data_IF_324370164138
#
_entry.id   IF_324370164138
#
_cell.length_a   1.000
_cell.length_b   1.000
_cell.length_c   1.000
_cell.angle_alpha   90.00
_cell.angle_beta   90.00
_cell.angle_gamma   90.00
#
_symmetry.space_group_name_H-M   'P 1'
#
loop_
_entity.id
_entity.type
_entity.pdbx_description
1 polymer ?
#
# COMPACT_ATOMS: atom_id res chain seq x y z
N UNK A 1 -6.30 -42.56 7.20
CA UNK A 1 -5.56 -41.68 8.73
C UNK A 1 -6.81 -40.41 8.16
N UNK A 2 -7.20 -39.82 9.52
CA UNK A 2 -8.70 -38.76 9.38
C UNK A 2 -8.24 -37.79 8.51
N UNK A 3 -8.96 -37.29 7.21
CA UNK A 3 -8.98 -36.48 6.01
C UNK A 3 -8.89 -35.55 6.71
N UNK A 4 -9.72 -35.00 8.38
CA UNK A 4 -9.95 -33.65 9.16
C UNK A 4 -9.93 -33.57 10.04
N UNK A 5 -8.18 -33.35 10.47
CA UNK A 5 -7.76 -32.98 11.03
C UNK A 5 -7.58 -31.39 11.72
N UNK A 6 -8.10 -30.05 10.58
CA UNK A 6 -8.40 -29.06 10.72
C UNK A 6 -9.46 -29.16 10.14
N UNK A 7 -10.62 -27.98 11.07
CA UNK A 7 -11.80 -27.43 10.45
C UNK A 7 -11.47 -25.61 9.96
N UNK A 8 -10.45 -25.55 10.74
CA UNK A 8 -9.94 -23.84 10.52
C UNK A 8 -9.06 -23.92 10.36
N UNK A 9 -8.45 -23.01 9.45
CA UNK A 9 -7.53 -22.66 8.68
C UNK A 9 -7.30 -21.38 9.04
N UNK A 10 -6.20 -20.45 10.04
CA UNK A 10 -5.97 -19.08 9.92
C UNK A 10 -4.66 -18.75 9.51
N UNK A 11 -4.89 -18.16 8.33
CA UNK A 11 -3.46 -17.31 8.31
C UNK A 11 -3.04 -15.47 8.16
N UNK A 12 -1.93 -15.41 8.93
CA UNK A 12 -1.78 -14.29 9.46
C UNK A 12 -0.34 -13.73 8.56
N UNK A 13 -0.75 -12.86 7.81
CA UNK A 13 0.37 -12.32 6.91
C UNK A 13 1.17 -11.18 7.50
N UNK A 14 2.15 -11.19 7.90
CA UNK A 14 3.33 -10.38 8.33
C UNK A 14 3.95 -10.01 7.39
N UNK A 15 3.73 -8.63 6.28
CA UNK A 15 4.76 -7.81 5.41
C UNK A 15 6.03 -7.70 6.15
N UNK A 16 6.97 -8.03 5.13
CA UNK A 16 8.47 -7.81 5.65
C UNK A 16 8.85 -8.01 6.76
N UNK A 17 8.50 -9.08 7.70
CA UNK A 17 8.75 -9.49 8.89
C UNK A 17 10.13 -10.33 9.04
N UNK A 18 10.80 -9.73 9.85
CA UNK A 18 12.46 -10.16 8.82
C UNK A 18 12.90 -11.12 11.09
N UNK A 19 13.25 -12.48 10.46
CA UNK A 19 13.55 -13.37 11.62
C UNK A 19 14.97 -12.58 11.90
N UNK A 20 15.55 -12.14 11.50
CA UNK A 20 16.61 -11.27 11.72
C UNK A 20 16.33 -9.98 12.84
N UNK A 21 15.36 -9.75 13.08
CA UNK A 21 14.79 -9.17 14.10
C UNK A 21 14.16 -10.18 15.63
N UNK A 22 13.08 -10.58 15.04
CA UNK A 22 12.04 -11.32 15.56
C UNK A 22 12.74 -12.57 16.44
N UNK A 23 14.33 -13.13 15.95
CA UNK A 23 14.46 -14.14 16.42
C UNK A 23 15.37 -13.74 17.83
N UNK A 24 16.49 -12.23 18.07
CA UNK A 24 16.80 -11.73 19.21
C UNK A 24 16.05 -11.34 20.38
N UNK A 25 14.54 -10.95 19.76
CA UNK A 25 13.26 -10.66 20.52
C UNK A 25 13.05 -11.60 21.54
N UNK A 26 12.91 -12.91 20.74
CA UNK A 26 12.39 -14.43 20.94
C UNK A 26 13.19 -14.38 22.15
N UNK A 27 14.24 -14.56 22.07
CA UNK A 27 15.71 -15.04 22.63
C UNK A 27 15.88 -14.12 23.68
N UNK A 28 15.28 -12.91 23.73
CA UNK A 28 15.39 -11.75 25.05
C UNK A 28 13.92 -11.76 25.66
N UNK A 29 13.29 -13.04 25.55
CA UNK A 29 12.05 -12.83 26.20
C UNK A 29 11.19 -11.67 25.84
N UNK A 30 11.27 -10.74 25.04
CA UNK A 30 10.10 -9.69 24.42
C UNK A 30 9.52 -9.90 23.40
N UNK A 31 9.27 -11.04 22.82
CA UNK A 31 8.58 -11.50 21.91
C UNK A 31 7.83 -12.94 22.34
N UNK A 32 6.91 -12.78 23.37
CA UNK A 32 7.21 -14.42 24.17
C UNK A 32 5.72 -15.61 23.16
N UNK A 33 5.09 -14.49 22.65
CA UNK A 33 4.09 -15.10 21.47
C UNK A 33 4.52 -15.79 20.35
N UNK A 34 5.82 -15.26 19.54
CA UNK A 34 6.05 -15.82 18.81
C UNK A 34 6.83 -16.96 19.28
N UNK A 35 7.92 -16.82 20.62
CA UNK A 35 8.76 -17.86 21.03
C UNK A 35 8.05 -19.27 21.27
N UNK A 36 6.40 -18.94 21.95
CA UNK A 36 5.60 -19.87 21.99
C UNK A 36 5.09 -20.71 20.79
N UNK A 37 4.52 -20.26 19.58
CA UNK A 37 4.20 -20.56 18.17
C UNK A 37 5.68 -21.44 17.68
N UNK A 38 6.74 -21.08 18.21
CA UNK A 38 7.79 -21.64 17.80
C UNK A 38 8.05 -22.99 18.26
N UNK A 39 7.91 -22.99 19.25
CA UNK A 39 7.75 -23.94 20.21
C UNK A 39 7.36 -25.30 20.01
N UNK A 40 5.64 -24.64 20.11
CA UNK A 40 4.24 -25.45 20.36
C UNK A 40 4.24 -26.10 18.20
N UNK A 41 4.63 -25.06 17.17
CA UNK A 41 4.92 -25.80 16.15
C UNK A 41 5.74 -25.88 15.57
N UNK A 42 5.94 -25.42 14.03
CA UNK A 42 6.90 -25.94 13.27
C UNK A 42 7.74 -23.96 13.58
N UNK A 43 8.97 -23.75 13.27
CA UNK A 43 9.81 -22.65 12.20
C UNK A 43 10.53 -22.78 11.87
N UNK A 44 10.48 -22.25 10.53
CA UNK A 44 11.67 -22.66 9.30
C UNK A 44 11.53 -20.94 8.43
N UNK A 45 12.86 -20.63 8.64
CA UNK A 45 13.74 -19.60 7.87
C UNK A 45 13.01 -20.07 6.34
N UNK A 46 12.42 -19.46 5.26
CA UNK A 46 12.26 -19.84 4.09
C UNK A 46 13.37 -18.65 2.90
N UNK A 47 13.32 -19.36 2.18
CA UNK A 47 14.17 -18.45 0.82
C UNK A 47 12.89 -17.44 0.06
N UNK A 48 13.10 -16.28 0.02
CA UNK A 48 12.12 -15.51 -0.70
C UNK A 48 12.56 -15.53 -2.22
N UNK A 49 11.30 -14.73 -3.04
CA UNK A 49 11.29 -15.37 -4.61
C UNK A 49 12.42 -14.20 -4.57
N UNK A 50 12.74 -14.29 -6.33
CA UNK A 50 13.57 -13.94 -6.80
C UNK A 50 13.01 -13.31 -8.27
N UNK A 51 12.64 -11.85 -8.31
CA UNK A 51 13.13 -10.89 -7.34
C UNK A 51 12.54 -10.78 -6.19
N UNK A 52 12.99 -10.50 -4.96
CA UNK A 52 12.50 -10.56 -3.26
C UNK A 52 11.95 -9.03 -3.18
N UNK A 53 10.72 -9.27 -3.71
CA UNK A 53 9.57 -7.79 -3.74
C UNK A 53 8.36 -8.37 -3.35
N UNK A 54 7.67 -7.59 -2.37
CA UNK A 54 6.79 -7.94 -2.03
C UNK A 54 5.35 -8.41 -3.17
N UNK A 55 5.05 -7.73 -3.74
CA UNK A 55 4.35 -8.08 -5.22
C UNK A 55 4.48 -9.65 -5.89
N UNK A 56 5.95 -9.87 -6.00
CA UNK A 56 6.69 -11.18 -6.11
C UNK A 56 5.93 -12.23 -5.11
N UNK A 57 6.75 -12.35 -3.92
CA UNK A 57 6.52 -12.87 -2.84
C UNK A 57 5.34 -13.33 -2.31
N UNK A 58 4.00 -12.17 -2.47
CA UNK A 58 2.55 -12.47 -1.97
C UNK A 58 2.12 -13.10 -3.24
N UNK A 59 2.16 -12.96 -4.65
CA UNK A 59 1.62 -13.53 -5.24
C UNK A 59 2.48 -15.55 -5.47
N UNK A 60 3.34 -15.66 -5.32
CA UNK A 60 3.86 -16.91 -5.07
C UNK A 60 3.11 -17.64 -3.67
N UNK A 61 3.27 -16.98 -2.46
CA UNK A 61 2.72 -17.45 -1.46
C UNK A 61 1.14 -17.43 -1.93
N UNK A 62 0.19 -17.26 -2.11
CA UNK A 62 -1.17 -17.45 -2.94
C UNK A 62 -1.07 -18.63 -3.64
N UNK A 63 -0.35 -18.61 -4.66
CA UNK A 63 -0.31 -19.40 -5.56
C UNK A 63 0.17 -20.70 -5.86
N UNK A 64 1.49 -20.79 -4.95
CA UNK A 64 2.99 -21.82 -4.87
C UNK A 64 3.01 -21.73 -6.10
N UNK A 65 2.90 -21.04 -7.12
CA UNK A 65 3.60 -20.63 -8.34
C UNK A 65 4.67 -19.83 -8.11
N UNK A 66 5.61 -20.02 -8.83
CA UNK A 66 7.04 -19.20 -9.24
C UNK A 66 6.60 -18.20 -10.05
N UNK A 67 7.03 -16.91 -9.86
CA UNK A 67 7.32 -15.83 -10.88
C UNK A 67 7.35 -15.89 -12.42
N UNK A 68 7.70 -16.55 -13.02
CA UNK A 68 7.39 -17.22 -14.16
C UNK A 68 5.99 -17.70 -14.22
N UNK A 69 5.32 -18.20 -13.62
CA UNK A 69 4.05 -18.97 -14.08
C UNK A 69 2.87 -17.70 -13.76
N UNK A 70 2.99 -16.60 -12.44
CA UNK A 70 2.04 -16.21 -11.85
C UNK A 70 2.19 -14.91 -12.70
N UNK A 71 3.83 -14.41 -13.61
CA UNK A 71 3.25 -13.18 -14.06
C UNK A 71 4.15 -11.82 -13.41
N UNK A 72 3.86 -12.14 -12.20
CA UNK A 72 4.12 -10.64 -11.68
C UNK A 72 5.77 -11.00 -11.00
N UNK A 73 6.87 -9.86 -11.51
CA UNK A 73 7.73 -9.86 -11.55
C UNK A 73 8.99 -8.83 -10.51
N UNK A 74 7.89 -7.85 -10.43
CA UNK A 74 8.06 -6.15 -9.76
C UNK A 74 7.18 -5.58 -9.66
N UNK A 75 7.06 -4.28 -9.12
CA UNK A 75 6.54 -3.34 -8.52
C UNK A 75 5.35 -2.74 -10.24
N UNK A 76 7.04 -2.76 -10.95
CA UNK A 76 6.76 -1.75 -12.55
C UNK A 76 6.44 -2.81 -13.68
N UNK A 77 5.94 -2.80 -14.25
CA UNK A 77 6.26 -3.52 -15.36
C UNK A 77 6.87 -2.53 -16.95
N UNK A 78 7.06 -3.47 -18.46
CA UNK A 78 7.10 -2.47 -19.30
C UNK A 78 5.90 -3.04 -20.01
N UNK A 79 5.81 -1.66 -20.89
CA UNK A 79 5.26 -2.27 -22.29
C UNK A 79 6.05 -1.95 -23.63
N UNK A 80 6.05 -3.45 -24.22
CA UNK A 80 7.49 -3.71 -24.92
C UNK A 80 6.81 -3.12 -26.12
N UNK A 81 5.97 -2.28 -26.67
CA UNK A 81 5.81 -1.93 -27.74
C UNK A 81 6.43 -0.04 -27.47
N UNK A 82 6.35 -0.01 -26.10
CA UNK A 82 6.09 1.83 -25.83
C UNK A 82 7.91 1.89 -25.25
N UNK A 83 8.11 0.68 -24.34
CA UNK A 83 9.30 0.67 -23.43
C UNK A 83 8.60 1.15 -22.38
N UNK A 84 7.52 2.28 -22.23
CA UNK A 84 7.09 2.78 -21.00
C UNK A 84 6.67 2.03 -20.11
N UNK A 85 7.12 2.56 -18.81
CA UNK A 85 6.80 1.51 -17.60
C UNK A 85 5.30 1.88 -17.10
N UNK A 86 4.71 0.66 -16.71
CA UNK A 86 3.13 0.40 -16.36
C UNK A 86 3.49 0.13 -14.68
N UNK A 87 2.28 0.16 -13.74
CA UNK A 87 2.15 -0.53 -12.74
C UNK A 87 2.05 -2.09 -13.01
N UNK A 88 2.56 -3.21 -12.03
CA UNK A 88 2.30 -4.31 -12.18
C UNK A 88 1.31 -4.69 -11.11
N UNK A 89 1.15 -3.91 -10.16
CA UNK A 89 0.34 -4.11 -9.06
C UNK A 89 -0.62 -3.68 -9.26
N UNK A 90 -1.07 -2.86 -10.38
CA UNK A 90 -2.71 -2.26 -10.70
C UNK A 90 -2.85 -2.51 -12.59
N UNK A 91 -3.75 -2.77 -12.68
CA UNK A 91 -4.16 -2.67 -14.40
C UNK A 91 -5.77 -2.41 -14.46
N UNK A 92 -5.56 -1.01 -15.30
CA UNK A 92 -6.69 -0.61 -15.54
C UNK A 92 -7.01 -1.29 -16.73
N UNK A 93 -8.60 -1.61 -16.78
CA UNK A 93 -9.22 -2.38 -18.10
C UNK A 93 -9.74 -1.13 -19.14
N UNK A 94 -8.07 -0.52 -19.94
CA UNK A 94 -8.84 0.15 -21.18
C UNK A 94 -10.25 -0.08 -22.14
N UNK A 95 -10.72 -1.41 -22.24
CA UNK A 95 -12.24 -1.54 -23.09
C UNK A 95 -13.29 -1.16 -22.09
N UNK A 96 -13.10 -0.64 -21.40
CA UNK A 96 -13.59 -0.15 -19.91
C UNK A 96 -14.38 1.58 -20.02
N UNK A 97 -14.91 1.59 -21.66
CA UNK A 97 -15.45 2.77 -22.09
C UNK A 97 -16.88 3.21 -21.44
N UNK A 98 -17.69 2.46 -20.50
CA UNK A 98 -18.33 2.32 -20.43
C UNK A 98 -18.24 3.04 -18.46
N UNK A 99 -17.02 2.73 -18.28
CA UNK A 99 -16.42 3.44 -17.00
C UNK A 99 -17.24 2.40 -16.02
N UNK A 100 -17.65 1.29 -16.12
CA UNK A 100 -18.67 0.54 -15.28
C UNK A 100 -17.36 0.07 -13.83
N UNK A 101 -18.14 0.06 -12.90
CA UNK A 101 -17.27 0.12 -11.21
C UNK A 101 -16.68 -1.52 -11.35
N UNK A 102 -17.79 -2.64 -11.90
CA UNK A 102 -17.32 -3.91 -12.06
C UNK A 102 -15.91 -3.71 -12.78
N UNK A 103 -15.90 -3.48 -13.56
CA UNK A 103 -14.85 -3.79 -15.01
C UNK A 103 -13.58 -2.54 -14.87
N UNK A 104 -13.77 -2.07 -14.13
CA UNK A 104 -12.44 -0.86 -14.19
C UNK A 104 -10.92 -1.38 -13.96
N UNK A 105 -10.72 -2.81 -13.30
CA UNK A 105 -9.43 -3.11 -13.43
C UNK A 105 -9.30 -4.54 -13.84
N UNK A 106 -8.41 -5.51 -14.16
CA UNK A 106 -8.30 -6.35 -14.85
C UNK A 106 -7.31 -7.48 -13.49
N UNK A 107 -7.22 -8.49 -13.51
CA UNK A 107 -6.08 -9.40 -12.50
C UNK A 107 -5.08 -8.96 -13.10
N UNK A 108 -3.61 -9.19 -11.99
CA UNK A 108 -2.61 -8.61 -12.21
C UNK A 108 -1.52 -9.62 -12.09
N UNK A 109 -1.82 -10.99 -11.49
CA UNK A 109 -1.55 -11.96 -11.28
C UNK A 109 -2.55 -13.54 -11.96
N UNK A 110 -1.20 -14.12 -12.27
CA UNK A 110 -1.92 -15.54 -13.44
C UNK A 110 -1.68 -16.86 -12.07
N UNK A 111 -2.62 -17.90 -12.36
CA UNK A 111 -2.50 -18.95 -11.42
C UNK A 111 -3.83 -18.91 -10.72
N UNK A 112 -3.96 -20.41 -9.82
CA UNK A 112 -4.96 -20.22 -8.71
C UNK A 112 -4.63 -19.96 -7.21
N UNK A 113 -5.11 -19.06 -7.24
CA UNK A 113 -4.72 -18.85 -5.65
C UNK A 113 -5.15 -19.24 -4.50
N UNK A 114 -4.99 -20.32 -3.27
CA UNK A 114 -5.60 -20.83 -2.01
C UNK A 114 -6.79 -20.99 -1.85
N UNK A 115 -7.01 -19.51 -1.63
CA UNK A 115 -8.34 -19.27 -1.47
C UNK A 115 -9.63 -19.53 -2.41
N UNK A 116 -9.39 -19.73 -3.60
CA UNK A 116 -9.48 -19.68 -5.02
C UNK A 116 -9.85 -21.53 -4.77
N UNK A 117 -8.76 -22.36 -5.06
CA UNK A 117 -8.56 -23.71 -4.37
C UNK A 117 -9.56 -24.23 -3.41
N UNK A 118 -9.52 -23.71 -2.46
CA UNK A 118 -10.70 -23.54 -1.09
C UNK A 118 -11.92 -23.61 -1.43
N UNK A 119 -12.25 -22.18 -2.02
CA UNK A 119 -13.41 -22.44 -2.84
C UNK A 119 -14.21 -23.36 -3.70
N UNK A 120 -13.42 -23.50 -4.58
CA UNK A 120 -13.70 -24.70 -6.15
C UNK A 120 -14.12 -25.72 -5.01
N UNK A 121 -13.94 -26.14 -4.17
CA UNK A 121 -13.53 -27.33 -2.93
C UNK A 121 -14.95 -27.87 -2.50
N UNK A 122 -15.91 -26.34 -2.02
CA UNK A 122 -16.41 -25.95 -1.50
C UNK A 122 -16.36 -25.45 0.09
N UNK A 123 -15.07 -25.19 0.39
CA UNK A 123 -14.37 -24.65 1.49
C UNK A 123 -14.15 -23.05 1.55
N UNK A 124 -15.47 -22.96 2.84
CA UNK A 124 -15.55 -21.01 2.46
C UNK A 124 -14.04 -20.17 2.80
N UNK A 125 -14.26 -19.24 1.92
CA UNK A 125 -12.54 -18.20 2.16
C UNK A 125 -13.55 -16.83 2.14
N UNK A 126 -12.26 -16.35 3.77
CA UNK A 126 -12.33 -14.97 4.27
C UNK A 126 -11.10 -14.32 3.71
N UNK A 127 -10.92 -14.06 2.88
CA UNK A 127 -9.23 -12.94 2.58
C UNK A 127 -9.55 -11.69 2.99
N UNK A 128 -8.44 -11.17 3.67
CA UNK A 128 -8.21 -9.98 3.89
C UNK A 128 -7.34 -8.71 3.92
N UNK A 129 -7.24 -7.90 2.98
CA UNK A 129 -6.31 -6.69 2.96
C UNK A 129 -5.22 -8.02 1.82
N UNK A 130 -5.22 -9.19 1.51
CA UNK A 130 -4.29 -10.13 0.56
C UNK A 130 -3.79 -9.02 -0.46
N UNK A 131 -2.04 -9.16 -0.44
CA UNK A 131 -1.85 -8.30 -1.54
C UNK A 131 -2.33 -8.50 -2.97
N UNK A 132 -2.47 -7.61 -4.31
CA UNK A 132 -2.66 -7.88 -5.59
C UNK A 132 -4.13 -9.19 -5.62
N UNK A 133 -5.06 -8.11 -4.73
CA UNK A 133 -6.57 -8.60 -5.34
C UNK A 133 -7.73 -7.46 -5.50
N UNK A 134 -6.93 -7.13 -6.36
CA UNK A 134 -7.81 -5.92 -6.75
C UNK A 134 -7.92 -6.51 -8.72
N UNK A 135 -9.25 -6.94 -9.43
CA UNK A 135 -10.26 -6.37 -8.62
C UNK A 135 -10.78 -7.83 -7.40
N UNK A 136 -11.31 -7.70 -6.53
CA UNK A 136 -11.48 -8.74 -5.85
C UNK A 136 -12.33 -10.04 -6.56
N UNK A 137 -11.84 -11.26 -5.96
CA UNK A 137 -12.42 -12.31 -7.22
C UNK A 137 -13.37 -13.14 -6.11
N UNK A 138 -14.31 -13.37 -6.99
CA UNK A 138 -15.48 -14.32 -7.07
C UNK A 138 -14.82 -15.81 -5.71
N UNK A 139 -15.54 -16.00 -4.30
CA UNK A 139 -15.04 -16.87 -3.37
C UNK A 139 -16.09 -17.38 -2.94
N UNK A 140 -16.52 -18.43 -1.90
CA UNK A 140 -17.12 -19.16 -0.98
C UNK A 140 -16.83 -18.25 0.19
N UNK A 141 -17.14 -17.13 0.82
CA UNK A 141 -16.96 -16.31 1.42
C UNK A 141 -16.68 -14.83 1.15
N UNK A 142 -15.93 -13.97 1.42
CA UNK A 142 -15.49 -12.76 1.79
C UNK A 142 -13.94 -12.73 1.11
N UNK A 143 -13.76 -11.36 0.64
CA UNK A 143 -12.81 -10.92 0.39
C UNK A 143 -12.84 -9.79 0.44
N UNK A 144 -11.60 -8.92 0.75
CA UNK A 144 -11.37 -7.19 1.05
C UNK A 144 -10.33 -6.93 0.20
N UNK A 145 -10.16 -6.25 -1.10
CA UNK A 145 -8.77 -5.69 -2.10
C UNK A 145 -7.88 -5.11 -0.49
N UNK A 146 -6.06 -5.69 -1.02
CA UNK A 146 -5.14 -5.31 -0.60
C UNK A 146 -4.51 -4.38 -1.22
N UNK A 147 -3.09 -4.56 -1.29
CA UNK A 147 -1.81 -3.72 -2.19
C UNK A 147 -2.17 -4.06 -3.49
N UNK A 148 -2.29 -2.99 -3.94
CA UNK A 148 -2.48 -2.28 -5.45
C UNK A 148 -3.88 -1.84 -5.77
N UNK A 149 -4.70 -1.50 -4.56
CA UNK A 149 -5.71 -0.86 -4.38
C UNK A 149 -5.39 1.06 -4.76
N UNK A 150 -5.93 1.70 -5.60
CA UNK A 150 -5.73 2.62 -5.90
C UNK A 150 -6.34 3.92 -4.94
N UNK A 151 -5.38 4.97 -4.98
CA UNK A 151 -6.44 6.21 -4.79
C UNK A 151 -7.17 6.55 -5.92
N UNK A 152 -8.70 7.71 -5.57
CA UNK A 152 -9.29 7.97 -6.46
C UNK A 152 -9.08 8.92 -7.67
N UNK A 153 -8.00 9.67 -7.64
CA UNK A 153 -6.77 10.03 -8.83
C UNK A 153 -6.15 8.52 -9.34
N UNK A 154 -5.83 7.55 -9.10
CA UNK A 154 -5.27 6.49 -10.21
C UNK A 154 -3.97 6.52 -9.50
N UNK A 155 -3.29 7.27 -8.23
CA UNK A 155 -2.08 6.49 -8.12
C UNK A 155 -2.24 5.66 -6.76
N UNK A 156 -0.92 5.60 -6.73
CA UNK A 156 -0.51 4.55 -5.30
C UNK A 156 -0.73 5.43 -3.70
N UNK A 157 -1.44 6.63 -3.98
CA UNK A 157 -1.26 7.15 -2.34
C UNK A 157 -0.42 8.52 -2.94
N UNK A 158 -1.16 9.34 -3.52
CA UNK A 158 -0.73 10.79 -3.59
C UNK A 158 -1.04 11.74 -2.59
N UNK A 159 -0.30 12.65 -1.60
CA UNK A 159 -0.90 13.34 -0.80
C UNK A 159 -0.97 14.78 -1.17
N UNK A 160 -1.59 15.70 -0.35
CA UNK A 160 -1.21 16.85 -0.70
C UNK A 160 -1.17 17.48 0.48
N UNK A 161 0.00 18.99 0.04
CA UNK A 161 0.39 19.29 1.48
C UNK A 161 0.22 20.91 0.54
N UNK A 162 -0.74 21.62 1.62
CA UNK A 162 -1.39 23.02 1.59
C UNK A 162 -0.06 24.31 2.61
N UNK A 163 0.89 24.64 1.66
CA UNK A 163 1.71 25.90 2.96
C UNK A 163 1.15 26.81 2.58
N UNK A 164 1.76 27.99 3.77
CA UNK A 164 2.12 29.55 3.71
C UNK A 164 4.26 29.84 3.21
N UNK A 165 4.04 28.57 3.60
CA UNK A 165 5.81 28.79 3.18
C UNK A 165 6.64 28.79 1.70
N UNK A 166 7.34 28.47 1.44
CA UNK A 166 8.01 28.43 -0.33
C UNK A 166 8.12 27.11 -0.85
N UNK A 167 7.63 26.03 -0.41
CA UNK A 167 7.22 24.41 -0.76
C UNK A 167 7.46 23.77 0.59
N UNK A 168 7.89 22.48 0.17
CA UNK A 168 8.28 21.43 0.82
C UNK A 168 10.01 21.44 1.09
N UNK A 169 10.52 21.87 2.52
CA UNK A 169 11.87 22.38 2.41
C UNK A 169 12.71 20.71 2.17
N UNK A 170 13.61 20.46 1.32
CA UNK A 170 14.30 19.36 0.68
C UNK A 170 13.75 18.32 -0.36
N UNK A 171 12.68 18.68 -1.10
CA UNK A 171 11.98 17.42 -1.87
C UNK A 171 11.97 18.55 -3.30
N UNK A 172 12.87 18.28 -4.08
CA UNK A 172 12.96 18.65 -4.83
C UNK A 172 12.03 18.37 -6.29
N UNK A 173 11.52 16.79 -6.01
CA UNK A 173 10.46 16.28 -6.65
C UNK A 173 9.55 15.69 -5.90
N UNK A 174 8.58 16.25 -5.43
CA UNK A 174 7.85 15.55 -4.39
C UNK A 174 6.91 14.56 -4.75
N UNK A 175 6.32 13.35 -4.38
CA UNK A 175 5.50 12.75 -4.70
C UNK A 175 4.05 12.65 -4.59
N UNK A 176 3.30 13.94 -3.88
CA UNK A 176 2.37 14.49 -3.46
C UNK A 176 2.48 16.18 -4.44
N UNK A 177 1.18 16.50 -4.64
CA UNK A 177 1.09 17.81 -4.78
C UNK A 177 0.96 19.03 -3.56
N UNK A 178 1.92 19.82 -4.32
CA UNK A 178 2.28 20.92 -2.86
C UNK A 178 0.91 22.40 -3.62
N UNK A 179 0.86 22.53 -2.53
CA UNK A 179 -0.33 23.88 -2.76
C UNK A 179 0.27 25.25 -1.88
N UNK A 180 0.69 26.28 -3.10
CA UNK A 180 1.02 27.06 -2.03
C UNK A 180 -0.39 28.37 -1.83
N UNK A 181 -0.57 28.76 -0.71
CA UNK A 181 -1.62 29.55 0.13
C UNK A 181 -1.14 31.25 -0.06
N UNK A 182 -1.46 31.68 -1.05
CA UNK A 182 -1.26 33.08 -0.72
C UNK A 182 -2.08 33.87 0.16
N UNK A 183 -1.39 34.58 1.07
CA UNK A 183 -2.02 35.75 2.07
C UNK A 183 -1.48 35.56 3.47
N UNK A 184 -1.43 36.45 4.40
CA UNK A 184 -0.72 36.50 5.81
C UNK A 184 -1.70 36.38 6.66
N UNK A 185 -3.32 36.70 6.52
CA UNK A 185 -4.63 36.31 7.24
C UNK A 185 -4.49 34.63 7.48
N UNK A 186 -5.03 34.32 8.65
CA UNK A 186 -4.90 33.05 9.33
C UNK A 186 -6.40 32.59 8.50
N UNK A 187 -6.75 33.15 7.43
CA UNK A 187 -7.94 32.64 6.52
C UNK A 187 -7.54 32.19 5.36
N UNK A 188 -7.68 30.74 4.57
CA UNK A 188 -7.55 31.18 3.32
C UNK A 188 -8.70 30.45 2.62
N UNK A 189 -8.85 30.23 1.31
CA UNK A 189 -9.27 29.64 0.67
C UNK A 189 -8.98 29.63 -0.82
N UNK A 190 -9.17 27.81 -0.90
CA UNK A 190 -8.60 26.87 -1.85
C UNK A 190 -9.13 25.61 -2.31
N UNK A 191 -8.68 24.77 -2.77
CA UNK A 191 -9.85 23.49 -3.08
C UNK A 191 -8.74 22.02 -3.19
N UNK A 192 -9.46 21.03 -2.67
CA UNK A 192 -9.06 19.89 -2.90
C UNK A 192 -9.05 19.12 -3.87
N UNK A 193 -8.11 18.72 -4.65
CA UNK A 193 -7.90 18.33 -6.09
C UNK A 193 -8.30 17.23 -6.32
N UNK A 194 -9.61 16.81 -7.18
CA UNK A 194 -10.83 15.80 -7.35
C UNK A 194 -9.96 14.66 -8.15
N UNK A 195 -10.75 13.19 -8.40
CA UNK A 195 -10.66 12.37 -9.94
C UNK A 195 -10.56 13.16 -10.71
N UNK A 196 -9.64 12.75 -11.61
CA UNK A 196 -9.82 13.17 -13.61
C UNK A 196 -11.41 12.85 -13.74
N UNK A 197 -11.83 14.40 -14.53
CA UNK A 197 -13.03 14.61 -14.99
C UNK A 197 -14.51 15.04 -14.21
N UNK A 198 -13.91 15.20 -12.90
CA UNK A 198 -14.62 15.57 -12.13
C UNK A 198 -14.37 17.12 -11.54
N UNK A 199 -15.32 18.24 -10.65
CA UNK A 199 -14.74 19.13 -10.14
C UNK A 199 -14.29 19.07 -8.48
N UNK A 200 -13.07 19.96 -8.35
CA UNK A 200 -12.28 19.98 -7.67
C UNK A 200 -13.46 20.39 -6.32
N UNK A 201 -13.36 20.38 -4.99
CA UNK A 201 -13.97 20.11 -3.96
C UNK A 201 -13.43 21.63 -2.77
N UNK A 202 -14.68 23.19 -2.66
CA UNK A 202 -13.98 23.75 -2.31
C UNK A 202 -13.49 23.64 -0.88
N UNK A 203 -12.57 24.47 -0.07
CA UNK A 203 -12.26 24.27 1.06
C UNK A 203 -11.42 25.85 1.58
N UNK A 204 -12.20 25.87 2.62
CA UNK A 204 -11.68 27.15 3.31
C UNK A 204 -10.23 26.58 5.19
N UNK A 205 -9.90 27.23 5.27
CA UNK A 205 -8.70 27.03 5.74
C UNK A 205 -8.77 27.61 7.16
N UNK A 206 -8.72 27.91 8.35
CA UNK A 206 -8.78 29.39 9.12
C UNK A 206 -7.73 28.68 10.34
N UNK A 207 -7.10 29.23 10.16
CA UNK A 207 -6.12 28.57 11.30
C UNK A 207 -6.14 29.60 12.81
N UNK A 208 -5.86 29.04 13.94
CA UNK A 208 -6.12 29.96 15.20
C UNK A 208 -4.09 29.39 15.96
N UNK A 209 -3.61 30.42 15.32
CA UNK A 209 -1.97 30.71 16.14
C UNK A 209 -1.93 30.47 17.77
N UNK A 210 -3.01 31.13 18.38
CA UNK A 210 -2.75 31.08 19.53
C UNK A 210 -3.34 29.75 20.11
N UNK A 211 -3.90 28.85 19.41
CA UNK A 211 -4.30 27.64 19.98
C UNK A 211 -3.52 26.64 19.72
N UNK A 212 -2.57 27.19 18.54
CA UNK A 212 -2.16 26.17 17.87
C UNK A 212 -2.80 25.18 16.86
N UNK A 213 -4.05 25.42 16.17
CA UNK A 213 -5.20 24.62 15.35
C UNK A 213 -5.34 25.30 14.20
N UNK A 214 -6.46 24.04 13.54
CA UNK A 214 -6.91 24.68 11.95
C UNK A 214 -8.26 24.62 11.81
N UNK A 215 -8.74 25.26 11.67
CA UNK A 215 -10.82 25.05 11.07
C UNK A 215 -10.52 24.41 9.74
N UNK A 216 -11.09 23.36 9.09
CA UNK A 216 -11.24 22.87 8.12
C UNK A 216 -12.19 22.85 7.49
N UNK A 217 -12.70 23.75 6.67
CA UNK A 217 -14.15 23.89 5.95
C UNK A 217 -14.51 23.09 4.75
N UNK A 218 -14.93 22.11 4.55
CA UNK A 218 -15.04 20.93 3.59
C UNK A 218 -16.93 20.89 3.07
N UNK A 219 -17.59 21.68 2.12
CA UNK A 219 -18.50 21.15 1.76
C UNK A 219 -19.59 21.59 3.13
N UNK A 220 -19.51 22.75 3.28
CA UNK A 220 -20.00 23.56 4.55
C UNK A 220 -20.05 22.50 5.62
N UNK A 221 -19.27 21.24 5.90
CA UNK A 221 -18.80 21.15 7.44
C UNK A 221 -16.92 21.23 7.99
N UNK A 222 -17.05 21.72 8.92
CA UNK A 222 -15.69 22.60 10.33
C UNK A 222 -15.54 21.36 10.32
N UNK A 223 -14.17 20.99 10.32
CA UNK A 223 -13.42 19.97 10.74
C UNK A 223 -11.84 20.43 11.57
N UNK A 224 -11.91 20.45 12.56
CA UNK A 224 -10.92 21.32 13.60
C UNK A 224 -9.61 20.29 14.09
N UNK A 225 -8.46 20.82 13.87
CA UNK A 225 -7.50 20.06 14.00
C UNK A 225 -5.99 20.82 14.35
N UNK A 226 -6.20 20.10 15.94
CA UNK A 226 -4.75 20.82 16.81
C UNK A 226 -3.65 20.22 16.05
N UNK A 227 -2.58 21.11 15.96
CA UNK A 227 -1.35 20.85 15.55
C UNK A 227 -0.26 19.65 16.12
N UNK A 228 -0.15 19.13 14.85
CA UNK A 228 0.70 17.32 15.35
C UNK A 228 -0.69 15.83 15.29
N UNK A 229 -1.99 16.58 15.60
CA UNK A 229 -2.84 15.59 15.21
C UNK A 229 -3.56 16.35 14.00
N UNK A 230 -4.42 14.43 13.80
CA UNK A 230 -4.88 14.09 12.49
C UNK A 230 -6.51 14.46 12.82
N UNK A 231 -7.15 14.91 11.78
CA UNK A 231 -8.60 15.07 11.93
C UNK A 231 -9.42 13.20 12.16
N UNK A 232 -10.28 13.76 12.22
CA UNK A 232 -11.47 12.49 11.66
C UNK A 232 -11.56 12.57 10.36
N UNK A 233 -12.04 11.57 10.04
CA UNK A 233 -12.59 11.01 8.77
C UNK A 233 -13.14 12.42 7.70
N UNK A 234 -12.95 12.69 7.14
CA UNK A 234 -13.07 13.55 6.19
C UNK A 234 -14.14 13.09 4.92
N UNK A 235 -15.97 13.25 4.71
CA UNK A 235 -16.01 13.03 3.33
C UNK A 235 -16.36 13.56 2.87
N UNK A 236 -15.71 14.01 0.91
CA UNK A 236 -15.89 14.66 0.21
C UNK A 236 -16.48 14.10 -1.22
N UNK A 237 -17.51 14.75 -1.61
CA UNK A 237 -18.33 14.40 -3.04
C UNK A 237 -17.41 15.42 -3.96
N UNK A 238 -17.26 14.37 -5.41
CA UNK A 238 -16.65 15.23 -6.17
C UNK A 238 -17.12 15.13 -7.63
N UNK A 239 -18.27 16.24 -7.81
CA UNK A 239 -19.86 15.94 -8.99
C UNK A 239 -18.71 15.29 -10.19
N UNK A 240 -19.37 14.92 -10.84
CA UNK A 240 -18.70 14.04 -12.55
C UNK A 240 -20.33 14.82 -13.33
N UNK A 241 -19.94 15.78 -14.78
CA UNK A 241 -20.88 15.57 -15.70
C UNK A 241 -21.23 14.44 -15.92
N UNK A 242 -22.90 14.76 -15.94
CA UNK A 242 -23.56 13.28 -16.67
C UNK A 242 -23.30 11.93 -15.66
N UNK A 243 -22.63 12.18 -14.53
CA UNK A 243 -23.10 10.83 -13.61
C UNK A 243 -23.16 11.03 -12.06
N UNK A 244 -23.03 9.64 -11.20
CA UNK A 244 -22.82 10.03 -9.56
C UNK A 244 -21.92 10.72 -9.48
N UNK A 245 -22.50 11.53 -8.84
CA UNK A 245 -20.70 12.04 -8.08
C UNK A 245 -20.14 11.00 -7.26
N UNK A 246 -18.40 11.08 -7.41
CA UNK A 246 -17.52 10.01 -6.47
C UNK A 246 -17.30 10.42 -5.29
N UNK A 247 -17.54 9.93 -4.14
CA UNK A 247 -17.50 10.12 -2.73
C UNK A 247 -15.63 9.55 -2.39
N UNK A 248 -15.43 10.26 -1.86
CA UNK A 248 -14.00 10.01 -1.09
C UNK A 248 -13.86 10.00 0.24
N UNK A 249 -13.22 9.30 1.01
CA UNK A 249 -12.61 9.97 2.30
C UNK A 249 -11.72 10.33 2.18
N UNK A 250 -10.95 10.62 3.43
CA UNK A 250 -9.45 11.46 3.77
C UNK A 250 -9.43 11.96 4.91
N UNK A 251 -8.12 12.37 5.41
CA UNK A 251 -8.13 13.19 6.95
C UNK A 251 -6.51 13.97 6.59
N UNK A 252 -6.71 15.40 7.45
CA UNK A 252 -6.44 15.91 7.32
C UNK A 252 -5.25 15.88 8.61
N UNK A 253 -3.70 16.16 8.35
CA UNK A 253 -3.07 16.51 9.69
C UNK A 253 -1.77 17.87 9.63
N UNK A 254 -2.33 18.40 10.50
CA UNK A 254 -1.88 19.81 10.70
C UNK A 254 -0.63 19.60 11.62
N UNK A 255 0.55 19.82 10.97
CA UNK A 255 2.29 19.34 10.78
C UNK A 255 2.55 20.84 11.32
N UNK A 256 2.47 22.31 10.93
CA UNK A 256 2.63 23.19 11.99
C UNK A 256 1.68 24.32 11.49
N UNK A 257 1.26 25.31 12.82
CA UNK A 257 0.22 26.48 12.74
C UNK A 257 0.87 27.71 12.18
N UNK A 258 2.92 27.64 12.46
CA UNK A 258 3.22 28.63 12.65
C UNK A 258 4.67 27.93 12.58
N UNK A 259 5.57 28.77 11.90
CA UNK A 259 5.82 30.17 11.12
C UNK A 259 4.73 30.28 10.29
N UNK A 260 5.18 29.23 9.57
CA UNK A 260 3.96 28.61 8.49
C UNK A 260 3.09 27.77 8.51
N UNK A 261 1.70 27.61 7.96
CA UNK A 261 0.79 26.98 7.77
C UNK A 261 1.83 25.83 6.84
N UNK A 262 1.32 24.57 7.88
CA UNK A 262 1.45 23.33 6.95
C UNK A 262 0.91 22.28 7.31
N UNK A 263 -0.17 21.93 6.35
CA UNK A 263 -1.19 21.06 6.36
C UNK A 263 -1.32 19.86 5.29
N UNK A 264 -1.43 19.00 5.85
CA UNK A 264 -0.91 17.29 5.03
C UNK A 264 -2.58 17.01 4.65
N UNK A 265 -2.70 16.31 3.93
CA UNK A 265 -4.42 15.89 3.04
C UNK A 265 -3.82 14.78 2.64
N UNK A 266 -4.71 13.46 3.59
CA UNK A 266 -3.97 11.94 2.99
C UNK A 266 -4.82 12.23 1.02
N UNK A 267 -3.87 10.92 0.79
CA UNK A 267 -4.80 10.48 -0.38
C UNK A 267 -6.42 10.69 -0.07
N UNK A 268 -6.33 10.82 -1.51
CA UNK A 268 -8.23 10.50 -1.96
C UNK A 268 -8.75 9.15 -1.63
N UNK A 269 -9.01 8.24 -1.01
CA UNK A 269 -9.57 6.89 -0.91
C UNK A 269 -11.05 6.70 -0.76
N UNK A 270 -11.29 5.41 -2.28
CA UNK A 270 -12.35 5.09 -2.09
C UNK A 270 -13.57 5.00 -0.72
N UNK A 271 -14.44 6.01 -0.23
CA UNK A 271 -14.97 5.48 0.94
C UNK A 271 -16.06 4.34 0.64
N UNK A 272 -15.59 3.49 2.01
CA UNK A 272 -16.37 1.97 2.18
C UNK A 272 -17.38 1.76 2.04
N UNK A 273 -18.47 2.82 2.47
CA UNK A 273 -19.45 2.52 2.30
C UNK A 273 -20.33 2.95 1.42
N UNK A 274 -19.33 3.77 0.11
CA UNK A 274 -19.98 4.02 -1.72
C UNK A 274 -19.06 4.22 -2.19
N UNK A 275 -18.11 2.81 -2.21
CA UNK A 275 -16.38 2.71 -3.19
C UNK A 275 -16.93 3.01 -4.83
N UNK A 276 -16.13 3.88 -4.96
CA UNK A 276 -15.69 4.23 -6.52
C UNK A 276 -15.62 3.47 -7.76
N UNK A 277 -15.12 2.37 -7.22
CA UNK A 277 -15.10 0.77 -7.55
C UNK A 277 -15.14 -0.45 -6.81
N UNK A 278 -15.05 -1.49 -7.25
CA UNK A 278 -15.24 -2.71 -6.12
C UNK A 278 -14.38 -3.45 -5.91
N UNK A 279 -14.51 -2.72 -4.19
CA UNK A 279 -12.89 -3.31 -3.29
C UNK A 279 -13.31 -4.52 -2.82
N UNK A 280 -14.22 -5.34 -2.72
CA UNK A 280 -14.52 -6.05 -1.95
C UNK A 280 -15.34 -7.58 -2.51
N UNK A 281 -15.32 -8.56 -2.63
CA UNK A 281 -16.53 -9.35 -2.64
C UNK A 281 -16.79 -10.48 -1.24
N UNK A 282 -18.98 -10.09 -1.07
CA UNK A 282 -19.86 -9.79 -2.13
C UNK A 282 -19.56 -7.88 -2.21
N UNK A 283 -19.82 -7.17 -3.18
CA UNK A 283 -19.36 -6.25 -3.60
C UNK A 283 -20.27 -5.16 -2.41
N UNK A 284 -20.76 -5.87 -1.37
CA UNK A 284 -21.14 -5.53 -0.24
C UNK A 284 -20.70 -5.06 1.47
N UNK A 285 -19.61 -6.31 1.05
CA UNK A 285 -18.42 -6.51 2.45
C UNK A 285 -18.04 -5.41 2.86
N UNK A 286 -17.52 -4.63 2.09
CA UNK A 286 -16.14 -3.66 2.61
C UNK A 286 -17.45 -2.33 3.24
N UNK A 287 -18.58 -2.16 2.42
CA UNK A 287 -19.88 -1.53 3.81
C UNK A 287 -19.95 -2.11 5.05
N UNK A 288 -20.68 -3.17 4.73
CA UNK A 288 -21.09 -4.28 6.13
C UNK A 288 -19.45 -4.18 7.22
N UNK A 289 -18.74 -4.27 6.66
CA UNK A 289 -17.47 -4.14 7.29
C UNK A 289 -16.86 -2.98 8.57
N UNK A 290 -16.90 -1.79 7.30
CA UNK A 290 -17.29 -0.02 8.21
C UNK A 290 -18.15 0.09 8.56
N UNK A 291 -19.56 -0.73 8.71
CA UNK A 291 -20.29 -0.36 9.68
C UNK A 291 -20.13 -1.10 10.81
N UNK A 292 -19.35 -2.13 10.57
CA UNK A 292 -18.86 -3.03 12.08
C UNK A 292 -17.71 -2.51 12.88
N UNK A 293 -16.81 -1.94 12.48
CA UNK A 293 -15.37 -1.82 12.93
C UNK A 293 -15.17 -0.12 12.82
N UNK A 294 -16.34 0.61 12.12
CA UNK A 294 -15.78 2.10 12.07
C UNK A 294 -15.24 1.89 10.36
N UNK A 295 -15.23 3.45 10.09
CA UNK A 295 -14.28 3.95 8.85
C UNK A 295 -12.72 3.28 9.07
N UNK A 296 -12.27 2.65 7.72
CA UNK A 296 -10.94 2.31 7.39
C UNK A 296 -10.20 2.90 6.13
N UNK A 297 -9.09 2.62 6.01
CA UNK A 297 -8.55 2.90 4.81
C UNK A 297 -8.77 1.93 3.83
N UNK A 298 -9.11 2.18 2.94
CA UNK A 298 -9.32 1.14 1.69
C UNK A 298 -7.74 1.09 0.68
N UNK A 299 -6.88 2.70 0.59
CA UNK A 299 -5.90 2.64 -0.18
C UNK A 299 -4.90 1.22 -0.24
N UNK A 300 -4.71 1.05 -0.96
CA UNK A 300 -3.52 -0.32 -1.08
C UNK A 300 -2.33 -0.15 -0.08
N UNK A 301 -2.01 1.16 0.60
CA UNK A 301 -0.59 1.16 1.03
C UNK A 301 -0.86 2.66 1.51
N UNK A 302 -1.68 2.67 2.92
CA UNK A 302 -2.15 4.03 3.48
C UNK A 302 -1.02 4.54 4.14
N UNK A 303 0.13 3.92 4.94
CA UNK A 303 1.14 4.42 5.42
C UNK A 303 2.04 5.45 4.37
N UNK A 304 2.29 7.07 4.50
CA UNK A 304 1.97 7.81 3.82
C UNK A 304 3.91 7.33 3.69
N UNK A 305 4.75 6.87 3.23
CA UNK A 305 6.52 6.79 3.07
C UNK A 305 7.05 8.15 2.20
N UNK A 306 6.29 8.13 1.11
CA UNK A 306 6.98 9.17 0.58
C UNK A 306 6.70 10.78 1.20
N UNK A 307 5.75 10.97 1.90
CA UNK A 307 4.73 12.31 2.60
C UNK A 307 6.28 12.28 3.51
N UNK A 308 6.82 11.23 4.61
CA UNK A 308 7.56 11.53 5.81
C UNK A 308 8.62 11.90 5.09
N UNK A 309 9.29 10.99 3.69
CA UNK A 309 10.88 11.43 3.40
C UNK A 309 10.74 13.15 2.30
N UNK A 310 9.67 12.96 2.37
CA UNK A 310 9.08 14.64 1.50
C UNK A 310 9.28 15.78 2.40
N UNK A 311 9.01 15.28 3.66
CA UNK A 311 9.06 15.92 4.98
C UNK A 311 6.94 17.05 4.79
N UNK A 312 6.17 15.77 4.19
CA UNK A 312 4.70 16.63 4.30
C UNK A 312 4.62 15.83 5.78
N UNK A 313 4.81 15.38 6.41
CA UNK A 313 4.52 14.00 7.27
C UNK A 313 6.13 14.24 8.05
N UNK A 314 5.77 14.64 9.59
CA UNK A 314 7.03 14.19 10.33
C UNK A 314 7.17 12.52 11.16
N UNK A 315 7.66 12.12 11.79
CA UNK A 315 8.05 10.81 12.24
C UNK A 315 6.70 10.83 13.30
N UNK A 316 6.19 11.45 14.07
CA UNK A 316 5.02 11.42 15.02
C UNK A 316 3.88 11.28 14.14
N UNK A 317 3.30 11.82 13.35
CA UNK A 317 2.36 11.84 12.43
C UNK A 317 1.73 10.61 11.66
N UNK A 318 3.50 10.08 11.04
CA UNK A 318 3.46 9.14 10.51
C UNK A 318 3.56 7.74 11.12
N UNK A 319 3.55 7.73 12.33
CA UNK A 319 3.71 6.83 13.41
C UNK A 319 2.22 6.74 14.10
N UNK A 320 1.95 8.02 14.16
CA UNK A 320 -0.24 7.78 14.45
C UNK A 320 -0.39 7.27 13.07
N UNK A 321 0.07 7.36 12.21
CA UNK A 321 -0.91 6.79 10.94
C UNK A 321 -0.91 5.22 10.73
N UNK A 322 0.03 5.11 10.73
CA UNK A 322 0.74 3.21 11.14
C UNK A 322 0.17 2.58 12.50
N UNK A 323 -0.01 3.60 13.23
CA UNK A 323 -1.06 2.95 14.58
C UNK A 323 -2.41 2.36 14.02
N UNK A 324 -2.56 3.75 13.48
CA UNK A 324 -4.27 3.84 13.48
C UNK A 324 -4.48 2.82 12.54
N UNK A 325 -3.52 2.20 10.81
CA UNK A 325 -4.01 1.31 10.45
C UNK A 325 -3.76 0.28 11.03
N UNK A 326 -2.84 -0.52 11.43
CA UNK A 326 -2.37 -1.48 12.57
C UNK A 326 -3.52 -1.65 13.41
N UNK A 327 -4.64 -0.67 14.28
CA UNK A 327 -5.97 -0.66 14.62
C UNK A 327 -6.78 -0.97 14.01
N UNK A 328 -6.70 -0.66 12.43
CA UNK A 328 -8.19 -0.83 11.63
C UNK A 328 -8.17 -2.53 11.39
N UNK A 329 -6.77 -2.87 10.72
CA UNK A 329 -6.47 -4.58 10.58
C UNK A 329 -6.51 -5.43 11.47
N UNK A 330 -6.76 -5.10 12.70
CA UNK A 330 -6.59 -5.83 14.09
C UNK A 330 -7.96 -5.98 14.48
N UNK A 331 -9.02 -4.93 14.10
CA UNK A 331 -9.84 -4.51 14.40
C UNK A 331 -11.09 -5.84 12.91
N UNK A 332 -10.49 -5.55 11.84
CA UNK A 332 -10.82 -6.56 11.01
C UNK A 332 -10.83 -7.70 11.34
N UNK A 333 -9.44 -8.13 11.61
CA UNK A 333 -8.85 -9.44 12.08
C UNK A 333 -10.02 -10.51 12.82
N UNK A 334 -9.87 -9.57 14.36
CA UNK A 334 -11.61 -9.79 15.27
C UNK A 334 -12.43 -10.05 14.45
N UNK A 335 -13.12 -8.87 14.16
CA UNK A 335 -14.42 -9.03 13.41
C UNK A 335 -14.71 -10.38 12.91
N UNK A 336 -13.96 -10.71 12.07
CA UNK A 336 -13.95 -11.67 11.01
C UNK A 336 -13.46 -13.76 12.00
N UNK A 337 -12.80 -13.14 13.20
CA UNK A 337 -12.78 -14.22 13.95
C UNK A 337 -13.78 -14.41 14.90
N UNK A 338 -14.24 -13.53 15.45
CA UNK A 338 -15.45 -13.90 16.31
C UNK A 338 -16.67 -14.67 15.60
N UNK A 339 -16.56 -14.59 14.01
CA UNK A 339 -17.75 -15.26 13.54
C UNK A 339 -17.27 -16.16 12.94
N UNK A 340 -16.10 -16.97 12.99
CA UNK A 340 -15.13 -17.87 12.14
C UNK A 340 -15.43 -19.08 12.58
N UNK A 341 -16.32 -19.70 11.83
CA UNK A 341 -16.65 -21.31 12.48
C UNK A 341 -16.13 -22.10 11.68
N UNK A 342 -15.55 -22.02 10.23
CA UNK A 342 -15.09 -23.21 9.29
C UNK A 342 -13.94 -22.93 8.15
N UNK A 343 -13.05 -23.48 7.48
CA UNK A 343 -13.00 -22.78 6.15
C UNK A 343 -11.70 -22.31 6.23
N UNK A 344 -10.65 -21.24 5.97
CA UNK A 344 -9.47 -20.46 5.83
C UNK A 344 -9.99 -18.61 5.96
N UNK A 345 -9.78 -18.54 7.08
CA UNK A 345 -9.13 -16.76 6.84
C UNK A 345 -8.16 -16.78 6.92
N UNK A 346 -7.37 -15.18 6.23
CA UNK A 346 -6.41 -14.94 5.87
C UNK A 346 -6.45 -13.80 5.78
N UNK A 347 -5.63 -13.16 6.65
CA UNK A 347 -5.06 -11.60 6.81
C UNK A 347 -3.95 -10.91 6.84
N UNK A 348 -3.65 -9.78 5.97
CA UNK A 348 -2.24 -9.49 6.08
C UNK A 348 -2.07 -8.35 7.00
N UNK A 349 -1.41 -7.91 7.81
CA UNK A 349 -0.60 -6.61 8.53
C UNK A 349 0.50 -6.17 7.31
N UNK A 350 0.63 -4.84 7.09
CA UNK A 350 1.14 -4.65 5.77
C UNK A 350 2.13 -3.48 6.83
N UNK A 351 1.64 -2.78 7.50
CA UNK A 351 2.58 -2.17 8.66
C UNK A 351 4.02 -2.23 9.09
N UNK A 352 4.26 -3.77 9.19
CA UNK A 352 5.43 -3.99 9.49
C UNK A 352 6.63 -3.55 8.69
N UNK A 353 6.43 -3.82 6.90
CA UNK A 353 7.26 -3.57 5.97
C UNK A 353 7.53 -1.93 6.08
N UNK A 354 6.30 -0.85 6.05
CA UNK A 354 6.17 0.67 6.10
C UNK A 354 7.47 0.82 6.95
N UNK A 355 6.99 0.61 8.47
CA UNK A 355 8.34 0.99 9.65
C UNK A 355 9.63 0.59 9.50
N UNK A 356 9.64 -0.59 8.87
CA UNK A 356 11.15 -0.90 8.61
C UNK A 356 11.81 -0.10 7.84
N UNK A 357 10.82 0.22 6.95
CA UNK A 357 11.86 0.99 5.38
C UNK A 357 11.96 2.32 5.83
N UNK A 358 11.31 2.81 6.74
CA UNK A 358 11.89 4.64 7.22
C UNK A 358 12.78 4.17 8.58
N UNK A 359 12.78 3.26 9.21
CA UNK A 359 12.95 3.50 10.50
C UNK A 359 14.45 2.26 11.23
N UNK A 360 14.57 1.37 9.76
CA UNK A 360 15.77 0.47 9.70
C UNK A 360 17.22 0.91 10.29
N UNK A 361 17.60 2.25 9.62
CA UNK A 361 18.97 2.98 10.15
C UNK A 361 18.32 4.36 10.99
N UNK A 362 17.38 3.58 11.87
CA UNK A 362 17.12 4.81 12.40
C UNK A 362 18.02 6.11 13.47
N UNK A 363 17.77 7.03 13.76
CA UNK A 363 18.96 7.76 14.93
C UNK A 363 18.14 7.26 16.04
N UNK A 364 18.72 8.15 17.43
CA UNK A 364 19.10 6.87 18.73
C UNK A 364 17.55 7.40 19.81
N UNK A 365 17.10 8.72 18.75
CA UNK A 365 15.05 8.96 19.11
C UNK A 365 14.51 7.80 18.65
N UNK A 366 14.67 7.16 17.56
CA UNK A 366 13.85 6.39 17.01
C UNK A 366 13.88 4.84 16.73
N UNK A 367 15.20 4.61 17.60
CA UNK A 367 16.12 3.27 16.87
C UNK A 367 14.71 2.18 18.02
N UNK A 368 13.96 2.49 18.92
CA UNK A 368 12.85 2.10 19.40
C UNK A 368 11.73 1.48 18.54
N UNK A 369 11.54 2.38 17.95
CA UNK A 369 9.58 2.15 16.99
C UNK A 369 9.93 0.70 16.23
N UNK A 370 11.24 -0.31 15.63
CA UNK A 370 10.77 -1.51 15.03
C UNK A 370 10.31 -2.73 16.10
N UNK A 371 11.33 -2.36 17.38
CA UNK A 371 11.12 -3.62 18.57
C UNK A 371 9.42 -3.16 18.87
N UNK A 372 8.85 -2.16 18.86
CA UNK A 372 7.83 -1.36 19.51
C UNK A 372 6.62 -2.20 18.93
N UNK A 373 7.07 -2.44 17.29
CA UNK A 373 6.22 -2.78 16.43
C UNK A 373 6.48 -3.73 16.38
N UNK A 374 7.05 -4.97 16.58
CA UNK A 374 6.93 -6.54 16.99
C UNK A 374 6.32 -6.73 17.68
N UNK A 375 6.73 -6.35 19.17
CA UNK A 375 5.62 -6.49 20.28
C UNK A 375 4.36 -5.99 20.24
N UNK A 376 4.02 -5.27 19.36
CA UNK A 376 2.51 -5.13 19.13
C UNK A 376 1.62 -6.41 18.19
N UNK A 377 2.76 -6.61 17.83
CA UNK A 377 2.27 -7.98 16.43
C UNK A 377 2.24 -9.48 17.64
N UNK A 378 3.15 -9.44 18.74
CA UNK A 378 3.32 -10.40 19.32
C UNK A 378 2.06 -10.06 20.03
N UNK A 379 2.00 -9.32 20.62
CA UNK A 379 0.48 -9.25 21.66
C UNK A 379 -0.94 -9.62 21.10
N UNK A 380 -0.98 -9.11 19.71
CA UNK A 380 -1.75 -9.75 18.54
C UNK A 380 -2.25 -11.30 18.42
N UNK A 381 -0.35 -11.61 18.16
CA UNK A 381 -0.45 -13.19 18.56
C UNK A 381 -0.65 -13.99 19.24
N UNK A 382 -0.13 -13.16 20.73
CA UNK A 382 -0.80 -13.79 21.96
C UNK A 382 -1.67 -13.93 21.76
N UNK A 383 -3.11 -13.06 21.63
CA UNK A 383 -4.45 -13.24 21.84
C UNK A 383 -5.35 -14.15 21.02
N UNK A 384 -4.54 -13.82 19.53
CA UNK A 384 -5.13 -15.64 18.59
C UNK A 384 -4.81 -16.84 19.12
N UNK A 385 -3.42 -17.20 19.88
CA UNK A 385 -3.08 -18.20 20.33
C UNK A 385 -3.81 -18.78 21.23
N UNK A 386 -4.27 -17.55 22.25
CA UNK A 386 -5.14 -17.79 23.31
C UNK A 386 -6.74 -18.36 22.80
N UNK A 387 -6.90 -18.12 21.67
CA UNK A 387 -8.62 -18.65 20.91
C UNK A 387 -8.36 -19.45 20.28
N UNK A 388 -6.92 -20.45 19.94
CA UNK A 388 -7.06 -21.20 18.96
C UNK A 388 -7.30 -22.61 19.85
N UNK A 389 -7.68 -23.52 19.35
CA UNK A 389 -8.39 -24.80 19.55
C UNK A 389 -8.02 -26.07 18.90
N UNK A 390 -7.67 -27.15 19.03
CA UNK A 390 -7.27 -28.44 18.21
C UNK A 390 -7.27 -28.45 17.36
N UNK A 391 -8.55 -27.79 17.11
CA UNK A 391 -9.21 -28.13 15.11
C UNK A 391 -8.40 -26.92 14.35
N UNK A 392 -8.02 -26.55 15.15
CA UNK A 392 -7.22 -25.21 14.17
C UNK A 392 -6.29 -24.86 14.04
N UNK A 393 -5.34 -25.02 12.58
CA UNK A 393 -4.15 -24.51 12.25
C UNK A 393 -3.94 -22.95 11.51
N UNK A 394 -2.89 -22.63 12.52
CA UNK A 394 -2.59 -21.08 12.55
C UNK A 394 -1.30 -21.00 11.69
N UNK A 395 -0.91 -20.63 10.65
CA UNK A 395 -0.52 -20.08 9.60
C UNK A 395 -0.05 -18.62 9.53
N UNK A 396 1.58 -18.37 10.36
CA UNK A 396 2.11 -17.01 10.43
C UNK A 396 3.32 -17.23 9.59
N UNK A 397 3.25 -16.14 8.39
CA UNK A 397 3.71 -16.07 7.34
C UNK A 397 4.43 -14.89 7.00
N UNK A 398 5.33 -14.79 6.23
CA UNK A 398 5.86 -13.50 5.70
C UNK A 398 6.80 -13.50 4.73
N UNK A 399 6.58 -12.50 3.98
CA UNK A 399 7.21 -12.42 2.19
C UNK A 399 8.60 -12.50 2.35
N UNK A 400 9.27 -11.47 2.95
CA UNK A 400 10.39 -11.17 2.93
C UNK A 400 10.90 -10.59 4.52
N UNK A 401 12.01 -10.51 4.49
CA UNK A 401 12.86 -9.72 6.19
C UNK A 401 13.51 -8.30 5.55
N UNK A 402 14.36 -7.38 6.32
CA UNK A 402 15.08 -6.51 6.12
C UNK A 402 17.05 -6.65 6.11
N UNK A 403 17.35 -6.00 5.58
CA UNK A 403 18.33 -5.66 5.88
C UNK A 403 19.08 -4.41 5.59
N UNK A 404 20.27 -3.44 5.96
CA UNK A 404 20.57 -2.11 5.98
C UNK A 404 20.94 -2.11 4.40
N UNK A 405 20.47 -0.77 3.65
CA UNK A 405 20.18 -0.57 2.41
C UNK A 405 21.55 0.38 2.25
N UNK A 406 22.86 0.13 2.06
CA UNK A 406 23.98 1.50 2.13
C UNK A 406 24.55 1.81 0.78
N UNK A 407 24.10 0.68 -0.41
CA UNK A 407 24.66 1.40 -2.18
C UNK A 407 23.07 1.26 -2.67
N UNK A 408 23.18 1.66 -3.80
CA UNK A 408 22.50 1.08 -4.93
C UNK A 408 23.50 1.14 -6.19
N UNK A 409 22.99 0.62 -7.29
CA UNK A 409 23.65 0.54 -8.68
C UNK A 409 22.88 1.17 -9.88
N UNK A 410 22.87 2.23 -10.24
CA UNK A 410 22.05 2.59 -11.25
C UNK A 410 22.66 1.83 -12.48
N UNK A 411 21.37 0.86 -12.73
CA UNK A 411 21.65 -0.14 -14.46
C UNK A 411 21.66 0.48 -15.29
N UNK A 412 20.72 1.21 -15.80
CA UNK A 412 20.61 2.07 -16.95
C UNK A 412 22.05 2.73 -17.24
N UNK A 413 22.72 3.39 -16.25
CA UNK A 413 24.23 4.17 -16.36
C UNK A 413 25.03 3.27 -16.06
N UNK A 414 24.99 2.14 -15.61
CA UNK A 414 26.00 1.38 -15.91
C UNK A 414 25.87 0.37 -17.82
N UNK A 415 24.52 -0.05 -18.16
CA UNK A 415 24.45 -0.35 -19.20
C UNK A 415 24.86 0.50 -20.47
N UNK A 416 24.80 1.73 -20.24
CA UNK A 416 25.31 2.90 -21.12
C UNK A 416 27.13 2.75 -21.39
N UNK A 417 27.71 3.01 -19.63
CA UNK A 417 29.07 2.68 -19.95
C UNK A 417 29.37 1.84 -20.21
N UNK A 418 28.54 0.03 -20.19
CA UNK A 418 29.34 -1.11 -20.83
C UNK A 418 29.18 -1.13 -22.18
N UNK A 419 28.06 -0.19 -23.33
CA UNK A 419 27.99 -0.33 -24.59
C UNK A 419 26.62 -0.88 -24.99
N UNK A 420 25.81 -1.46 -23.87
CA UNK A 420 24.41 -2.09 -24.31
C UNK A 420 23.83 -1.03 -24.13
N UNK A 421 23.26 0.18 -23.97
CA UNK A 421 22.31 1.26 -24.31
C UNK A 421 22.91 2.37 -24.70
N UNK A 422 22.63 2.80 -25.79
CA UNK A 422 22.53 3.92 -26.61
C UNK A 422 21.97 5.01 -26.52
N UNK A 423 22.36 6.25 -26.22
CA UNK A 423 21.46 7.47 -26.09
C UNK A 423 21.72 8.31 -27.49
N UNK A 424 20.71 9.47 -27.73
CA UNK A 424 20.66 9.69 -28.53
C UNK A 424 21.31 11.26 -28.16
N UNK A 425 22.43 11.78 -29.40
CA UNK A 425 23.22 13.04 -29.84
C UNK A 425 24.38 12.38 -28.62
N UNK A 426 24.17 13.87 -27.79
CA UNK A 426 25.27 14.29 -26.50
C UNK A 426 25.17 13.48 -26.07
N UNK A 427 23.66 12.82 -24.91
CA UNK A 427 22.87 13.23 -24.23
C UNK A 427 23.69 12.30 -23.48
N UNK A 428 24.25 12.26 -21.88
CA UNK A 428 24.94 11.99 -21.28
C UNK A 428 24.00 10.69 -20.22
N UNK A 429 22.55 10.84 -20.06
CA UNK A 429 21.96 10.22 -19.29
C UNK A 429 20.14 10.31 -19.79
N UNK A 430 19.73 8.99 -19.84
CA UNK A 430 18.18 8.67 -20.45
C UNK A 430 17.39 9.60 -20.41
N UNK A 431 17.37 10.35 -19.52
CA UNK A 431 16.26 11.05 -18.83
C UNK A 431 15.02 9.84 -17.98
N UNK A 432 14.23 10.78 -17.63
CA UNK A 432 12.87 10.57 -17.08
C UNK A 432 12.11 9.41 -18.44
N UNK A 433 11.98 8.15 -18.15
CA UNK A 433 11.14 7.25 -19.43
C UNK A 433 11.97 7.42 -20.44
N UNK A 434 12.66 7.36 -20.49
CA UNK A 434 14.12 6.58 -20.97
C UNK A 434 14.05 7.65 -22.55
N UNK A 435 13.69 8.85 -22.42
CA UNK A 435 13.58 10.40 -23.02
C UNK A 435 14.75 10.34 -24.17
N UNK A 436 16.14 9.59 -24.11
CA UNK A 436 17.26 9.74 -24.91
C UNK A 436 17.38 9.13 -25.33
N UNK A 437 16.91 7.40 -24.42
CA UNK A 437 17.54 6.05 -25.25
C UNK A 437 17.54 5.97 -26.71
N UNK A 438 18.13 5.85 -27.57
CA UNK A 438 18.89 5.57 -28.63
C UNK A 438 18.19 3.91 -29.28
N UNK A 439 17.39 3.64 -28.92
CA UNK A 439 16.40 2.36 -28.78
C UNK A 439 16.55 0.87 -30.09
N UNK A 440 17.29 1.77 -30.98
CA UNK A 440 17.37 0.68 -32.44
C UNK A 440 19.12 0.69 -32.48
N UNK A 441 19.85 0.72 -31.32
CA UNK A 441 21.39 1.25 -31.11
C UNK A 441 21.24 0.42 -29.53
N UNK A 442 20.19 -0.16 -28.92
CA UNK A 442 20.43 -0.30 -27.56
C UNK A 442 19.96 -2.10 -27.68
N UNK A 443 20.93 -2.83 -27.26
CA UNK A 443 20.87 -4.28 -26.73
C UNK A 443 20.07 -4.57 -25.32
N UNK A 444 20.22 -3.75 -24.64
CA UNK A 444 19.58 -4.37 -22.83
C UNK A 444 19.20 -3.24 -22.47
N UNK A 445 18.42 -2.94 -21.42
CA UNK A 445 17.78 -1.72 -20.82
C UNK A 445 17.09 -2.23 -19.37
N UNK A 446 17.10 -1.61 -18.31
CA UNK A 446 16.78 -1.45 -17.08
C UNK A 446 15.27 -0.52 -16.99
N UNK A 447 14.25 -1.60 -16.18
CA UNK A 447 12.76 -0.77 -15.83
C UNK A 447 12.39 -1.53 -14.40
N UNK A 448 12.14 -0.88 -13.66
CA UNK A 448 11.39 -1.00 -12.14
C UNK A 448 12.84 -1.09 -11.28
N UNK A 449 12.62 -1.89 -10.46
CA UNK A 449 13.68 -2.32 -9.08
C UNK A 449 14.68 -3.11 -9.60
N UNK A 450 14.33 -4.19 -10.50
CA UNK A 450 15.26 -5.56 -10.28
C UNK A 450 15.35 -5.77 -11.32
N UNK A 451 14.15 -5.64 -12.91
CA UNK A 451 14.26 -6.09 -13.88
C UNK A 451 15.30 -5.50 -15.03
N UNK A 452 15.88 -6.35 -15.57
CA UNK A 452 16.72 -6.62 -17.14
C UNK A 452 16.27 -6.93 -18.00
N UNK A 453 16.50 -6.15 -19.13
CA UNK A 453 15.54 -6.80 -20.51
C UNK A 453 16.41 -6.44 -21.53
N UNK A 454 16.71 -7.69 -22.15
CA UNK A 454 17.17 -7.76 -24.13
C UNK A 454 16.09 -7.22 -24.96
N UNK A 455 16.56 -6.15 -25.54
CA UNK A 455 15.51 -5.71 -26.56
C UNK A 455 15.61 -6.69 -27.60
N UNK A 456 14.56 -7.44 -27.73
CA UNK A 456 14.98 -8.54 -28.49
C UNK A 456 13.28 -8.30 -30.04
N UNK A 457 14.23 -8.69 -31.23
CA UNK A 457 13.58 -8.69 -31.94
C UNK A 457 12.42 -9.78 -31.86
N UNK A 458 10.49 -8.94 -32.30
CA UNK A 458 9.45 -9.50 -32.82
C UNK A 458 8.75 -9.66 -30.84
N UNK A 459 9.79 -9.04 -30.13
CA UNK A 459 9.01 -8.78 -28.73
C UNK A 459 9.17 -6.91 -28.21
N UNK A 460 10.26 -6.42 -28.47
CA UNK A 460 10.88 -5.25 -28.53
C UNK A 460 10.14 -4.05 -29.38
N UNK A 461 9.70 -3.33 -29.21
CA UNK A 461 8.91 -2.69 -30.46
C UNK A 461 10.70 -1.58 -32.03
N UNK A 462 11.27 -1.83 -30.91
CA UNK A 462 12.49 -1.20 -31.59
C UNK A 462 13.82 -2.64 -31.57
N UNK A 463 13.24 -3.60 -31.30
CA UNK A 463 14.11 -4.69 -30.97
C UNK A 463 15.10 -4.83 -32.38
N UNK A 464 16.51 -5.49 -31.46
CA UNK A 464 17.74 -5.57 -32.60
C UNK A 464 18.51 -6.73 -32.31
N UNK A 465 18.01 -7.31 -30.67
CA UNK A 465 18.70 -8.77 -30.40
C UNK A 465 18.37 -9.85 -31.61
#
# INVERSE_FOLDING_TARGET
MSMDRYRKVIVLGLDGASPRVLEPMMDAGQAPAFARLRQCGTYRRLATTTPSQSPVAWSTAATGCSPGQHGVFDFLRRDPKTYAPALSILRVNPRNLARRRSAMFLPVRHGSPFWRVASDAGVPATVIRWPLTLPPEAVEGRMLAGLGVPDLRGSLGRYTFYTTGDGLPGADDPKGDVVLLAGDGGAFHTHILGPEGSRDAPMDIAVDRAARSATITVQGADHHVAERAWSERVRVEFPLRLRRPVTAQCRFYLKAAEPHLELYLSPLEADPSAPAFVLSHPDGYAAQLALAIGGYHTLGMPEDTHALCDGALDPEGFLSLCSTVMDERERMLWHELDRFERGCLACVFDTSDRVQHVFWDADAAHRHVIPAMYRRLDAILGRLLARLDDRTLLVVLSDHGFAPFRRAVHLNSWLVHAGYMALEGSAKESDGLFHHVAWRDTTAYAVGFSSLFLNRRRREGKGIV
#
